data_IF_687995196202
#
_entry.id   IF_687995196202
#
_cell.length_a   1.000
_cell.length_b   1.000
_cell.length_c   1.000
_cell.angle_alpha   90.00
_cell.angle_beta   90.00
_cell.angle_gamma   90.00
#
_symmetry.space_group_name_H-M   'P 1'
#
loop_
_entity.id
_entity.type
_entity.pdbx_description
1 polymer ?
#
# COMPACT_ATOMS: atom_id res chain seq x y z
N UNK A 1 -6.59 -51.80 -13.45
CA UNK A 1 -7.02 -50.61 -15.08
C UNK A 1 -6.56 -49.18 -13.95
N UNK A 2 -5.20 -49.16 -14.27
CA UNK A 2 -4.78 -48.29 -13.65
C UNK A 2 -4.63 -47.05 -14.48
N UNK A 3 -5.13 -45.77 -13.92
CA UNK A 3 -5.96 -44.30 -14.71
C UNK A 3 -4.66 -43.45 -13.91
N UNK A 4 -3.93 -43.40 -14.99
CA UNK A 4 -3.19 -42.24 -15.19
C UNK A 4 -3.49 -40.89 -15.27
N UNK A 5 -3.88 -40.10 -14.02
CA UNK A 5 -3.90 -38.62 -14.38
C UNK A 5 -2.79 -38.14 -14.35
N UNK A 6 -3.11 -37.54 -15.81
CA UNK A 6 -2.26 -37.12 -16.55
C UNK A 6 -2.35 -34.92 -15.93
N UNK A 7 -1.44 -34.83 -14.73
CA UNK A 7 -1.41 -33.47 -14.77
C UNK A 7 -0.64 -32.63 -15.41
N UNK A 8 -1.11 -31.88 -16.55
CA UNK A 8 -0.56 -31.17 -17.67
C UNK A 8 0.10 -30.30 -16.99
N UNK A 9 1.71 -30.16 -17.16
CA UNK A 9 2.27 -28.80 -16.20
C UNK A 9 2.03 -27.87 -17.22
N UNK A 10 0.70 -26.72 -17.42
CA UNK A 10 1.35 -26.05 -18.32
C UNK A 10 2.36 -25.12 -18.08
N UNK A 11 3.30 -25.29 -19.02
CA UNK A 11 4.44 -24.30 -18.90
C UNK A 11 3.83 -23.13 -19.38
N UNK A 12 4.09 -22.11 -18.68
CA UNK A 12 3.67 -20.52 -19.00
C UNK A 12 2.69 -20.45 -17.57
N UNK A 13 1.75 -21.15 -17.20
CA UNK A 13 0.58 -20.82 -15.77
C UNK A 13 1.63 -20.31 -14.70
N UNK A 14 2.58 -20.54 -14.37
CA UNK A 14 3.68 -20.15 -13.62
C UNK A 14 3.62 -18.29 -13.55
N UNK A 15 3.67 -18.15 -14.82
CA UNK A 15 4.34 -16.72 -15.10
C UNK A 15 3.23 -15.70 -15.29
N UNK A 16 2.29 -15.79 -15.66
CA UNK A 16 1.10 -15.35 -15.93
C UNK A 16 0.09 -15.11 -14.69
N UNK A 17 0.37 -16.07 -13.13
CA UNK A 17 0.00 -16.38 -12.26
C UNK A 17 0.48 -15.15 -11.03
N UNK A 18 2.00 -15.56 -11.44
CA UNK A 18 3.17 -14.51 -10.63
C UNK A 18 2.92 -13.35 -11.08
N UNK A 19 2.12 -12.69 -12.60
CA UNK A 19 2.12 -11.74 -13.14
C UNK A 19 0.79 -10.82 -12.27
N UNK A 20 -0.16 -11.89 -12.41
CA UNK A 20 -1.60 -11.38 -11.40
C UNK A 20 -1.03 -11.11 -9.90
N UNK A 21 -0.36 -12.12 -9.34
CA UNK A 21 -0.62 -11.68 -7.82
C UNK A 21 0.50 -11.12 -7.70
N UNK A 22 1.29 -10.57 -8.08
CA UNK A 22 2.81 -9.50 -8.26
C UNK A 22 1.73 -8.04 -8.53
N UNK A 23 0.87 -7.96 -9.76
CA UNK A 23 -0.34 -6.68 -9.42
C UNK A 23 -1.00 -6.12 -8.83
N UNK A 24 -2.02 -7.64 -8.12
CA UNK A 24 -2.43 -7.42 -6.72
C UNK A 24 -1.67 -6.93 -5.55
N UNK A 25 -0.48 -7.31 -5.76
CA UNK A 25 0.33 -7.03 -4.11
C UNK A 25 0.87 -5.51 -5.13
N UNK A 26 0.69 -5.21 -5.90
CA UNK A 26 1.38 -3.55 -6.08
C UNK A 26 0.10 -2.38 -6.05
N UNK A 27 -1.16 -2.89 -6.33
CA UNK A 27 -1.77 -2.07 -5.98
C UNK A 27 -2.53 -1.96 -4.75
N UNK A 28 -2.14 -2.91 -3.93
CA UNK A 28 -2.81 -3.15 -2.43
C UNK A 28 -1.38 -1.84 -1.96
N UNK A 29 -0.51 -2.09 -2.07
CA UNK A 29 0.86 -1.19 -1.63
C UNK A 29 0.74 0.19 -1.38
N UNK A 30 -0.18 0.87 -2.63
CA UNK A 30 -0.23 1.93 -3.13
C UNK A 30 -1.12 2.96 -2.08
N UNK A 31 -1.63 2.51 -1.25
CA UNK A 31 -2.42 2.87 0.15
C UNK A 31 -1.34 3.79 1.24
N UNK A 32 -0.50 2.39 2.06
CA UNK A 32 0.39 1.64 2.92
C UNK A 32 1.51 3.25 2.30
N UNK A 33 2.27 3.00 1.24
CA UNK A 33 3.08 3.66 1.17
C UNK A 33 2.39 5.57 0.99
N UNK A 34 1.63 5.88 0.51
CA UNK A 34 1.06 7.04 0.73
C UNK A 34 0.95 7.66 2.07
N UNK A 35 0.39 7.48 3.04
CA UNK A 35 0.66 7.95 4.82
C UNK A 35 1.53 7.86 5.13
N UNK A 36 2.35 6.72 5.00
CA UNK A 36 3.89 6.55 5.12
C UNK A 36 4.98 7.49 5.01
N UNK A 37 4.74 7.60 3.34
CA UNK A 37 5.84 8.64 2.86
C UNK A 37 5.32 10.28 3.33
N UNK A 38 3.80 10.30 3.26
CA UNK A 38 3.69 11.72 4.11
C UNK A 38 3.88 12.07 5.31
N UNK A 39 4.01 10.62 6.33
CA UNK A 39 4.57 11.12 7.35
C UNK A 39 6.19 11.47 7.42
N UNK A 40 7.36 10.67 6.85
CA UNK A 40 8.18 10.79 6.53
C UNK A 40 8.57 11.77 6.26
N UNK A 41 8.07 12.54 5.26
CA UNK A 41 8.45 13.97 4.91
C UNK A 41 8.19 15.07 5.82
N UNK A 42 7.04 14.98 6.50
CA UNK A 42 6.61 15.94 7.56
C UNK A 42 7.44 15.77 8.53
N UNK A 43 8.34 14.78 9.08
CA UNK A 43 9.32 14.76 9.92
C UNK A 43 10.78 15.38 9.87
N UNK A 44 10.93 14.98 8.36
CA UNK A 44 12.13 15.75 7.58
C UNK A 44 11.77 16.64 7.67
N UNK A 45 10.84 17.47 7.20
CA UNK A 45 10.78 18.81 6.82
C UNK A 45 11.01 19.32 8.68
N UNK A 46 10.14 18.81 9.64
CA UNK A 46 9.74 19.09 10.98
C UNK A 46 11.46 19.36 11.35
N UNK A 47 12.56 18.31 11.38
CA UNK A 47 13.81 18.43 11.56
C UNK A 47 14.32 19.96 10.98
N UNK A 48 14.42 19.66 9.43
CA UNK A 48 15.16 20.96 8.80
C UNK A 48 14.58 22.11 9.76
N UNK A 49 13.17 21.98 10.21
CA UNK A 49 12.65 23.67 10.00
C UNK A 49 13.46 23.79 12.08
N UNK A 50 13.46 22.79 12.65
CA UNK A 50 13.78 22.70 14.23
C UNK A 50 15.45 23.07 14.03
N UNK A 51 16.07 22.51 13.05
CA UNK A 51 17.62 22.50 12.59
C UNK A 51 17.92 24.16 12.51
N UNK A 52 17.12 25.32 11.71
CA UNK A 52 17.15 26.48 11.48
C UNK A 52 16.40 27.00 12.38
N UNK A 53 16.42 26.82 13.53
CA UNK A 53 15.94 27.56 15.10
C UNK A 53 14.28 27.85 14.81
N UNK A 54 13.54 26.82 14.36
CA UNK A 54 12.11 27.41 13.44
C UNK A 54 11.24 26.26 14.40
N UNK A 55 9.51 26.71 15.01
CA UNK A 55 9.04 25.62 15.42
C UNK A 55 8.31 24.43 14.21
N UNK A 56 8.61 23.33 14.75
CA UNK A 56 8.16 22.34 13.90
C UNK A 56 7.18 21.54 14.37
N UNK A 57 6.02 22.67 15.23
CA UNK A 57 4.76 22.25 15.52
C UNK A 57 3.98 21.78 14.53
N UNK A 58 3.33 22.45 13.39
CA UNK A 58 2.88 22.32 12.11
C UNK A 58 3.01 21.08 11.35
N UNK A 59 4.47 20.43 11.48
CA UNK A 59 4.90 19.40 10.51
C UNK A 59 4.84 18.04 11.70
N UNK A 60 4.99 18.43 13.23
CA UNK A 60 4.60 17.34 14.00
C UNK A 60 3.00 17.11 13.91
N UNK A 61 2.18 18.06 13.98
CA UNK A 61 0.61 17.72 13.48
C UNK A 61 0.38 17.10 12.33
N UNK A 62 1.23 17.49 11.15
CA UNK A 62 0.69 16.79 9.99
C UNK A 62 1.60 15.49 9.42
N UNK A 63 2.63 15.02 10.47
CA UNK A 63 3.15 14.09 10.26
C UNK A 63 1.78 12.67 11.30
N UNK A 64 1.23 13.50 12.20
CA UNK A 64 0.49 12.80 13.35
C UNK A 64 -1.16 12.22 12.56
N UNK A 65 -1.58 13.27 11.59
CA UNK A 65 -2.51 13.38 11.04
C UNK A 65 -2.45 12.35 9.99
N UNK A 66 -1.26 11.69 9.38
CA UNK A 66 -1.12 11.26 8.19
C UNK A 66 -1.30 9.66 9.16
N UNK A 67 -0.44 9.87 10.26
CA UNK A 67 -0.44 8.43 10.91
C UNK A 67 -1.31 7.61 11.26
N UNK A 68 -2.45 8.69 12.08
CA UNK A 68 -3.93 8.45 12.52
C UNK A 68 -4.58 8.17 11.10
N UNK A 69 -4.82 8.68 9.74
CA UNK A 69 -5.03 8.13 8.52
C UNK A 69 -4.31 7.09 7.98
N UNK A 70 -3.80 7.06 8.33
CA UNK A 70 -2.74 5.18 7.85
C UNK A 70 -3.73 4.40 9.29
N UNK A 71 -3.31 4.36 10.47
CA UNK A 71 -4.75 3.65 11.61
C UNK A 71 -5.84 3.55 10.89
N UNK A 72 -6.40 4.38 10.77
CA UNK A 72 -7.59 4.51 10.01
C UNK A 72 -8.12 3.51 8.61
N UNK A 73 -6.98 3.47 7.80
CA UNK A 73 -7.28 3.15 6.55
C UNK A 73 -7.07 0.92 7.03
N UNK A 74 -5.95 1.26 7.67
CA UNK A 74 -5.62 0.08 8.15
C UNK A 74 -6.86 -1.16 9.41
N UNK A 75 -7.22 -0.10 9.55
CA UNK A 75 -8.65 -0.81 10.40
C UNK A 75 -9.74 -1.17 9.78
N UNK A 76 -9.84 -0.53 8.23
CA UNK A 76 -10.71 -0.62 7.82
C UNK A 76 -10.62 -2.36 6.98
N UNK A 77 -11.46 -3.45 6.87
CA UNK A 77 -11.19 -4.71 6.14
C UNK A 77 -11.39 -4.44 4.95
N UNK A 78 -10.34 -4.36 3.90
CA UNK A 78 -10.79 -4.07 2.12
C UNK A 78 -10.84 -5.64 1.56
N UNK A 79 -11.47 -6.13 0.95
CA UNK A 79 -12.00 -6.85 0.67
C UNK A 79 -11.41 -7.02 -1.36
N UNK A 80 -11.09 -8.23 -1.69
CA UNK A 80 -11.00 -8.29 -3.49
C UNK A 80 -12.17 -7.58 -3.84
N UNK A 81 -13.35 -7.22 -3.67
CA UNK A 81 -14.64 -7.09 -3.94
C UNK A 81 -14.74 -5.32 -3.79
N UNK A 82 -13.87 -4.84 -2.88
CA UNK A 82 -13.75 -3.39 -3.00
C UNK A 82 -12.89 -2.73 -3.81
N UNK A 83 -12.34 -3.42 -4.47
CA UNK A 83 -10.83 -2.58 -5.95
C UNK A 83 -12.06 -2.59 -6.55
N UNK A 84 -13.37 -3.23 -6.94
CA UNK A 84 -14.28 -3.20 -8.24
C UNK A 84 -14.65 -1.17 -8.22
N UNK A 85 -14.65 -1.08 -7.29
CA UNK A 85 -15.52 0.67 -6.33
C UNK A 85 -14.16 1.43 -6.46
N UNK A 86 -12.79 1.27 -6.08
CA UNK A 86 -11.88 2.24 -6.12
C UNK A 86 -11.60 3.14 -6.97
N UNK A 87 -11.53 2.14 -8.54
CA UNK A 87 -11.24 2.61 -9.66
C UNK A 87 -12.32 3.32 -10.34
N UNK A 88 -13.40 3.75 -9.81
CA UNK A 88 -14.38 4.63 -10.53
C UNK A 88 -14.95 5.75 -9.56
N UNK A 89 -14.10 6.09 -8.73
CA UNK A 89 -13.61 7.14 -7.58
C UNK A 89 -12.49 8.12 -8.36
N UNK A 90 -12.79 8.68 -9.67
CA UNK A 90 -11.18 9.83 -10.27
C UNK A 90 -13.07 10.82 -10.91
#
# INVERSE_FOLDING_TARGET
>A
MHKHLNYRRQLGQGMTEYIIIVALIAIAAIGVYSFFGQTVRQQTAGMAKELSGQSASGQIAGAKTAADGAATDASQKKGMGDYSSAAAKK
#
